data_IF_761896738463
#
_entry.id   IF_761896738463
#
_cell.length_a   1.000
_cell.length_b   1.000
_cell.length_c   1.000
_cell.angle_alpha   90.00
_cell.angle_beta   90.00
_cell.angle_gamma   90.00
#
_symmetry.space_group_name_H-M   'P 1'
#
loop_
_entity.id
_entity.type
_entity.pdbx_description
1 polymer ?
#
# COMPACT_ATOMS: atom_id res chain seq x y z
N UNK A 1 0.47 -5.38 6.14
CA UNK A 1 2.29 -5.24 6.53
C UNK A 1 2.24 -3.58 6.42
N UNK A 2 2.96 -3.59 7.84
CA UNK A 2 3.62 -2.37 8.25
C UNK A 2 4.38 -1.93 7.26
N UNK A 3 4.85 -0.07 7.40
CA UNK A 3 6.00 -0.08 6.43
C UNK A 3 7.66 -0.27 7.59
N UNK A 4 8.61 -0.28 6.43
CA UNK A 4 10.20 -0.32 7.02
C UNK A 4 9.92 1.32 7.51
N UNK A 5 10.96 0.83 8.94
CA UNK A 5 11.08 2.16 9.71
C UNK A 5 12.64 2.63 9.20
N UNK A 6 13.76 1.68 8.14
CA UNK A 6 14.94 2.19 7.91
C UNK A 6 14.55 2.72 6.73
N UNK A 7 15.85 3.30 5.97
CA UNK A 7 15.85 4.37 4.43
C UNK A 7 15.72 3.21 3.55
N UNK A 8 16.32 1.96 3.93
CA UNK A 8 16.78 1.04 2.71
C UNK A 8 15.24 0.61 1.95
N UNK A 9 15.64 1.03 0.03
CA UNK A 9 16.68 1.33 -0.75
C UNK A 9 16.27 2.25 -1.10
N UNK A 10 16.16 3.92 -0.41
CA UNK A 10 16.00 4.92 -0.57
C UNK A 10 14.69 5.55 -0.43
N UNK A 11 14.09 5.26 0.47
CA UNK A 11 12.78 5.62 1.09
C UNK A 11 12.78 6.54 2.62
N UNK A 12 11.78 7.58 2.90
CA UNK A 12 11.61 7.99 4.04
C UNK A 12 11.49 7.19 5.18
N UNK A 13 11.30 7.61 6.42
CA UNK A 13 11.12 6.76 7.19
C UNK A 13 9.87 6.17 7.37
N UNK A 14 9.03 5.45 7.96
CA UNK A 14 7.46 5.58 8.06
C UNK A 14 7.48 4.30 9.48
N UNK A 15 6.18 4.72 10.28
CA UNK A 15 5.89 3.55 10.89
C UNK A 15 4.07 3.90 10.81
N UNK A 16 3.74 2.51 11.01
CA UNK A 16 2.05 2.41 11.75
C UNK A 16 1.34 2.11 12.82
N UNK A 17 0.19 2.90 13.08
CA UNK A 17 -0.84 2.49 14.47
C UNK A 17 -1.76 2.22 13.50
N UNK A 18 -2.07 0.87 14.63
CA UNK A 18 -3.40 0.48 14.01
C UNK A 18 -4.51 0.71 15.46
N UNK A 19 -5.33 1.06 15.08
CA UNK A 19 -6.51 1.07 15.74
C UNK A 19 -7.28 -0.58 15.85
N UNK A 20 -7.29 -1.40 17.01
CA UNK A 20 -8.22 -2.36 16.77
C UNK A 20 -9.49 -2.06 17.98
N UNK A 21 -10.66 -3.10 17.72
CA UNK A 21 -11.53 -3.04 18.86
C UNK A 21 -11.29 -3.32 20.24
N UNK A 22 -11.92 -2.81 21.26
CA UNK A 22 -11.07 -2.55 22.41
C UNK A 22 -11.22 -3.80 23.22
N UNK A 23 -10.69 -3.64 24.89
CA UNK A 23 -10.81 -4.85 25.64
C UNK A 23 -11.88 -4.99 26.59
N UNK A 24 -12.96 -5.66 26.15
CA UNK A 24 -14.83 -5.61 26.68
C UNK A 24 -15.11 -6.93 26.23
N UNK A 25 -16.35 -7.65 26.81
CA UNK A 25 -16.82 -8.56 27.18
C UNK A 25 -17.80 -8.08 25.23
N UNK A 26 -17.69 -9.50 24.96
CA UNK A 26 -17.97 -9.14 23.24
C UNK A 26 -17.38 -8.50 22.24
N UNK A 27 -16.42 -8.56 22.85
CA UNK A 27 -15.15 -7.76 21.72
C UNK A 27 -15.04 -8.46 20.16
N UNK A 28 -14.92 -7.74 18.96
CA UNK A 28 -14.74 -8.31 17.94
C UNK A 28 -12.99 -8.89 17.60
N UNK A 29 -12.27 -7.93 18.50
CA UNK A 29 -10.59 -7.74 18.37
C UNK A 29 -10.32 -7.14 16.72
N UNK A 30 -11.43 -6.92 15.85
CA UNK A 30 -11.47 -6.64 14.46
C UNK A 30 -10.33 -5.06 14.29
N UNK A 31 -9.78 -5.09 13.47
CA UNK A 31 -8.96 -3.69 13.22
C UNK A 31 -10.22 -3.14 12.74
N UNK A 32 -9.99 -1.64 13.51
CA UNK A 32 -10.67 -0.66 13.10
C UNK A 32 -10.50 0.39 12.06
N UNK A 33 -8.98 0.69 12.17
CA UNK A 33 -8.43 1.82 11.00
C UNK A 33 -7.06 1.43 11.37
N UNK A 34 -6.12 1.76 10.50
CA UNK A 34 -4.58 2.05 10.39
C UNK A 34 -4.04 3.32 10.19
N UNK A 35 -3.46 4.05 10.67
CA UNK A 35 -2.72 5.20 10.47
C UNK A 35 -1.16 5.19 10.06
N UNK A 36 -0.51 5.91 9.08
CA UNK A 36 0.91 5.64 8.82
C UNK A 36 1.36 7.27 8.90
N UNK A 37 2.60 7.21 9.51
CA UNK A 37 3.33 8.60 9.65
C UNK A 37 4.38 8.18 9.06
N UNK A 38 5.20 9.26 8.31
CA UNK A 38 6.13 9.29 7.73
C UNK A 38 7.55 10.61 8.43
N UNK A 39 8.64 10.35 7.83
CA UNK A 39 9.49 11.45 8.51
C UNK A 39 10.62 11.89 7.31
N UNK A 40 10.00 13.07 6.33
CA UNK A 40 10.42 13.79 5.26
C UNK A 40 12.10 13.52 5.57
N UNK A 41 12.63 12.69 5.04
CA UNK A 41 14.48 12.78 5.34
C UNK A 41 14.97 13.91 4.71
N UNK A 42 14.63 14.92 3.35
CA UNK A 42 14.89 15.62 2.57
C UNK A 42 15.10 16.87 3.96
N UNK A 43 13.55 16.86 4.59
CA UNK A 43 13.74 18.21 5.54
C UNK A 43 14.51 18.22 6.74
N UNK A 44 14.45 16.89 7.24
CA UNK A 44 14.98 16.55 8.70
C UNK A 44 16.35 16.58 8.15
N UNK A 45 16.80 16.65 7.05
CA UNK A 45 18.33 16.33 7.01
C UNK A 45 19.20 18.37 6.71
N UNK A 46 17.98 18.95 6.42
CA UNK A 46 18.24 20.28 5.80
C UNK A 46 18.03 21.09 7.47
N UNK A 47 17.11 20.62 8.27
CA UNK A 47 16.97 21.17 9.49
C UNK A 47 17.60 20.57 10.81
N UNK A 48 18.22 19.74 10.21
CA UNK A 48 19.12 18.28 11.48
C UNK A 48 17.97 18.49 12.70
N UNK A 49 16.90 18.20 12.22
CA UNK A 49 15.95 17.75 13.17
C UNK A 49 14.53 16.80 12.31
N UNK A 50 14.39 15.62 13.53
CA UNK A 50 13.51 14.90 12.79
C UNK A 50 11.95 15.16 13.31
N UNK A 51 10.97 15.55 12.48
CA UNK A 51 9.55 15.73 12.48
C UNK A 51 8.77 15.02 12.05
N UNK A 52 8.17 14.18 12.38
CA UNK A 52 7.17 13.33 12.38
C UNK A 52 5.91 13.70 11.69
N UNK A 53 5.27 13.10 10.71
CA UNK A 53 3.89 14.04 10.34
C UNK A 53 3.39 12.49 9.58
N UNK A 54 1.68 13.40 10.36
CA UNK A 54 0.47 12.10 9.62
C UNK A 54 0.68 12.03 8.32
N UNK A 55 0.74 10.73 7.64
CA UNK A 55 0.54 10.74 6.30
C UNK A 55 -0.71 10.03 6.10
N UNK A 56 -1.77 9.30 6.59
CA UNK A 56 -2.92 9.26 6.21
C UNK A 56 -3.71 8.07 7.10
N UNK A 57 -4.87 7.88 7.14
CA UNK A 57 -5.99 7.04 7.64
C UNK A 57 -5.97 6.01 6.70
N UNK A 58 -6.68 5.08 6.81
CA UNK A 58 -6.71 4.35 5.56
C UNK A 58 -7.87 4.13 5.31
N UNK A 59 -9.18 4.38 6.18
CA UNK A 59 -10.24 4.48 6.11
C UNK A 59 -10.13 6.24 5.48
N UNK A 60 -9.95 7.11 5.46
CA UNK A 60 -10.03 8.68 4.99
C UNK A 60 -9.56 8.35 3.40
N UNK A 61 -8.48 8.29 3.69
CA UNK A 61 -7.60 7.79 2.23
C UNK A 61 -8.46 7.30 1.30
N UNK A 62 -8.94 5.81 1.48
CA UNK A 62 -9.84 4.93 0.30
C UNK A 62 -10.95 4.96 0.24
N UNK A 63 -11.76 5.47 1.47
CA UNK A 63 -13.20 5.84 1.52
C UNK A 63 -14.08 4.27 2.06
N UNK A 64 -12.68 3.48 2.71
CA UNK A 64 -13.56 2.58 3.11
C UNK A 64 -14.31 2.66 4.68
N UNK A 65 -15.71 1.86 4.57
CA UNK A 65 -16.65 1.77 5.30
C UNK A 65 -15.99 1.10 6.85
N UNK A 66 -15.08 -0.15 6.61
CA UNK A 66 -13.92 -0.89 7.36
C UNK A 66 -13.16 -1.38 6.97
N UNK A 67 -12.10 -2.00 7.79
CA UNK A 67 -10.78 -3.04 7.30
C UNK A 67 -11.10 -4.29 7.22
N UNK A 68 -12.05 -4.34 6.51
CA UNK A 68 -12.28 -6.17 6.27
C UNK A 68 -12.49 -6.55 4.99
N UNK A 69 -11.74 -7.77 4.95
CA UNK A 69 -11.37 -8.32 3.82
C UNK A 69 -11.73 -7.89 2.26
N UNK A 70 -13.36 -7.96 2.65
CA UNK A 70 -14.28 -7.66 1.31
C UNK A 70 -13.72 -5.84 1.38
N UNK A 71 -13.99 -5.16 1.85
CA UNK A 71 -13.73 -3.61 1.59
C UNK A 71 -12.29 -3.69 0.95
N UNK A 72 -11.25 -4.58 1.23
CA UNK A 72 -10.19 -4.48 0.76
C UNK A 72 -9.88 -5.16 -0.66
N UNK A 73 -10.97 -5.82 -1.01
CA UNK A 73 -11.22 -6.26 -2.51
C UNK A 73 -11.77 -5.74 -2.95
N UNK A 74 -12.81 -4.47 -2.90
CA UNK A 74 -13.29 -3.83 -3.20
C UNK A 74 -12.54 -2.51 -4.04
N UNK A 75 -11.64 -2.23 -2.95
CA UNK A 75 -10.64 -0.95 -3.15
C UNK A 75 -9.91 -1.31 -4.53
N UNK A 76 -9.29 -2.68 -4.44
CA UNK A 76 -8.01 -3.33 -5.49
C UNK A 76 -8.95 -3.54 -6.86
N UNK A 77 -10.29 -3.62 -6.97
CA UNK A 77 -11.19 -3.62 -7.98
C UNK A 77 -10.95 -2.09 -8.69
N UNK A 78 -11.35 -0.86 -7.61
CA UNK A 78 -11.44 0.35 -7.70
C UNK A 78 -9.81 0.63 -8.55
N UNK A 79 -8.91 -0.08 -7.98
CA UNK A 79 -7.78 0.52 -8.63
C UNK A 79 -7.54 0.19 -10.13
N UNK A 80 -8.31 -0.96 -10.64
CA UNK A 80 -8.29 -1.19 -12.11
C UNK A 80 -8.83 -0.24 -12.57
N UNK A 81 -9.57 1.00 -12.97
CA UNK A 81 -10.38 2.11 -13.28
C UNK A 81 -10.06 3.19 -12.69
N UNK A 82 -10.01 3.84 -11.63
CA UNK A 82 -9.13 4.40 -10.64
C UNK A 82 -8.18 4.99 -11.01
N UNK A 83 -6.91 5.75 -11.77
CA UNK A 83 -5.95 5.98 -12.02
C UNK A 83 -5.45 6.69 -10.31
N UNK A 84 -6.19 7.92 -10.30
CA UNK A 84 -5.89 9.15 -9.83
C UNK A 84 -5.56 8.31 -7.89
N UNK A 85 -6.78 7.32 -7.54
CA UNK A 85 -7.02 6.39 -6.19
C UNK A 85 -6.09 5.62 -6.49
N UNK A 86 -5.19 4.72 -7.41
CA UNK A 86 -4.26 4.19 -7.38
C UNK A 86 -2.62 5.25 -7.28
N UNK A 87 -2.81 5.93 -7.75
CA UNK A 87 -1.60 6.72 -7.64
C UNK A 87 -1.42 7.27 -6.14
N UNK A 88 -2.42 7.81 -5.49
CA UNK A 88 -2.29 7.67 -3.92
C UNK A 88 -2.34 6.88 -3.54
N UNK A 89 -2.60 5.51 -3.72
CA UNK A 89 -1.94 3.98 -3.07
C UNK A 89 -0.52 4.08 -3.49
N UNK A 90 -0.19 4.20 -4.71
CA UNK A 90 1.41 4.00 -4.75
C UNK A 90 2.18 5.17 -4.50
N UNK A 91 1.70 6.34 -3.77
CA UNK A 91 2.59 7.26 -3.05
C UNK A 91 2.36 6.94 -1.60
N UNK A 92 1.83 6.53 -1.03
CA UNK A 92 2.02 6.01 0.56
C UNK A 92 2.78 4.39 0.76
N UNK A 93 3.02 4.04 -0.45
CA UNK A 93 3.22 2.57 -0.53
C UNK A 93 4.91 2.85 -0.29
N UNK A 94 5.32 4.12 -0.85
CA UNK A 94 6.84 4.55 -0.89
C UNK A 94 6.92 5.26 -0.02
N UNK A 95 6.00 6.13 0.64
CA UNK A 95 5.97 7.24 2.03
C UNK A 95 6.75 8.01 1.15
N UNK A 96 5.16 8.56 0.57
CA UNK A 96 5.64 10.43 -0.24
C UNK A 96 7.12 10.16 -1.09
N UNK A 97 7.75 9.00 -1.41
CA UNK A 97 8.99 8.79 -2.62
C UNK A 97 8.90 8.15 -3.94
N UNK A 98 7.55 8.15 -4.15
CA UNK A 98 7.47 7.38 -5.28
C UNK A 98 7.18 8.68 -6.93
N UNK A 99 8.03 7.24 -7.57
CA UNK A 99 8.23 8.14 -9.32
C UNK A 99 6.40 7.18 -9.99
N UNK A 100 6.01 7.93 -10.68
CA UNK A 100 5.06 7.67 -11.97
C UNK A 100 4.92 6.34 -11.80
N UNK A 101 4.18 5.56 -12.43
CA UNK A 101 3.77 4.51 -11.91
C UNK A 101 2.72 4.42 -13.31
N UNK A 102 3.60 3.45 -14.56
CA UNK A 102 3.00 3.43 -15.48
C UNK A 102 1.74 2.04 -15.92
N UNK A 103 1.10 1.44 -16.69
CA UNK A 103 0.50 0.65 -17.10
C UNK A 103 0.70 -0.68 -16.27
N UNK A 104 2.36 -1.04 -16.87
CA UNK A 104 2.92 -2.40 -16.17
C UNK A 104 2.76 -2.21 -14.77
N UNK A 105 3.59 -1.28 -14.14
CA UNK A 105 3.87 -1.47 -12.60
C UNK A 105 2.64 -0.99 -11.62
N UNK A 106 1.53 -0.29 -12.73
CA UNK A 106 0.37 -0.78 -11.84
C UNK A 106 -0.56 -2.54 -11.84
N UNK A 107 -0.43 -3.19 -13.34
CA UNK A 107 -0.56 -4.22 -13.21
C UNK A 107 -0.27 -5.22 -12.40
N UNK A 108 1.36 -4.99 -12.28
CA UNK A 108 2.20 -5.74 -11.62
C UNK A 108 1.48 -5.74 -9.75
N UNK A 109 1.45 -4.18 -9.60
CA UNK A 109 1.08 -3.87 -8.09
C UNK A 109 -0.39 -4.29 -7.45
N UNK A 110 -1.48 -4.58 -8.23
CA UNK A 110 -2.52 -4.99 -8.34
C UNK A 110 -2.65 -6.60 -8.16
N UNK A 111 -1.85 -6.86 -9.32
CA UNK A 111 -1.31 -8.63 -9.19
C UNK A 111 -0.91 -8.84 -7.36
N UNK A 112 0.34 -8.12 -7.46
CA UNK A 112 0.92 -8.27 -6.15
C UNK A 112 -0.14 -8.27 -4.88
N UNK A 113 -1.19 -7.33 -4.77
CA UNK A 113 -2.01 -7.04 -3.55
C UNK A 113 -3.43 -8.19 -3.91
N UNK A 114 -3.69 -8.81 -4.95
CA UNK A 114 -4.28 -9.63 -4.88
C UNK A 114 -3.96 -11.46 -4.67
N UNK A 115 -2.54 -11.68 -4.74
CA UNK A 115 -1.52 -12.77 -4.32
C UNK A 115 -1.30 -12.83 -3.22
N UNK A 116 -2.01 -13.90 -2.45
CA UNK A 116 -1.27 -14.38 -1.09
C UNK A 116 -0.56 -15.49 -1.36
N UNK A 117 -0.47 -16.25 -2.15
CA UNK A 117 0.47 -17.39 -2.58
C UNK A 117 1.22 -17.38 -3.50
N UNK A 118 2.11 -17.95 -3.21
CA UNK A 118 3.33 -17.67 -4.53
C UNK A 118 3.48 -18.91 -5.56
N UNK A 119 2.67 -20.03 -5.49
CA UNK A 119 2.17 -20.93 -6.21
C UNK A 119 0.98 -20.99 -7.18
N UNK A 120 0.33 -19.62 -7.06
CA UNK A 120 -1.29 -19.61 -7.57
C UNK A 120 -1.23 -18.32 -8.63
N UNK A 121 -1.03 -18.27 -9.62
CA UNK A 121 -1.40 -17.26 -10.79
C UNK A 121 -2.53 -16.94 -10.78
N UNK A 122 -3.57 -17.46 -10.26
CA UNK A 122 -5.13 -17.32 -10.27
C UNK A 122 -5.81 -16.22 -10.17
N UNK A 123 -5.62 -15.25 -9.22
CA UNK A 123 -6.07 -13.95 -9.28
C UNK A 123 -5.40 -12.39 -9.85
N UNK A 124 -4.59 -12.58 -10.86
CA UNK A 124 -4.45 -11.88 -12.29
C UNK A 124 -5.06 -11.96 -13.52
N UNK A 125 -5.94 -12.81 -13.63
CA UNK A 125 -6.24 -13.04 -14.73
C UNK A 125 -7.19 -11.54 -15.85
N UNK A 126 -7.45 -11.18 -14.58
CA UNK A 126 -8.62 -10.07 -15.49
C UNK A 126 -7.92 -8.32 -14.87
N UNK A 127 -6.90 -8.72 -15.15
CA UNK A 127 -6.25 -7.59 -15.16
C UNK A 127 -6.69 -6.33 -16.40
N UNK A 128 -6.69 -5.42 -16.39
CA UNK A 128 -7.07 -4.66 -17.55
C UNK A 128 -6.35 -4.30 -18.47
N UNK A 129 -4.86 -4.79 -18.74
CA UNK A 129 -3.83 -4.54 -19.18
C UNK A 129 -3.37 -5.85 -20.52
N UNK A 130 -3.21 -5.37 -21.97
CA UNK A 130 -2.96 -6.47 -22.70
C UNK A 130 -0.95 -6.93 -22.57
N UNK A 131 -0.73 -7.26 -21.25
CA UNK A 131 0.16 -7.71 -21.02
C UNK A 131 0.59 -8.89 -20.51
N UNK A 132 1.46 -9.79 -20.54
CA UNK A 132 1.08 -11.61 -20.60
C UNK A 132 2.33 -11.35 -19.01
N UNK A 133 1.45 -12.38 -19.08
CA UNK A 133 1.66 -12.97 -16.93
C UNK A 133 3.04 -13.17 -16.96
N UNK A 134 3.62 -13.37 -17.86
CA UNK A 134 5.29 -13.31 -18.00
C UNK A 134 6.25 -11.84 -17.44
N UNK A 135 5.38 -11.05 -18.31
CA UNK A 135 5.32 -9.63 -18.05
C UNK A 135 5.24 -8.71 -16.87
N UNK A 136 3.97 -9.33 -16.28
CA UNK A 136 3.36 -9.47 -14.73
C UNK A 136 4.56 -9.71 -13.80
N UNK A 137 4.58 -11.19 -13.73
CA UNK A 137 5.94 -11.58 -13.28
C UNK A 137 7.18 -10.81 -12.90
N UNK A 138 7.42 -10.29 -14.21
CA UNK A 138 9.09 -9.91 -14.23
C UNK A 138 9.03 -8.43 -13.55
N UNK A 139 7.58 -7.82 -13.57
CA UNK A 139 7.49 -6.37 -12.86
C UNK A 139 7.26 -6.47 -11.39
N UNK A 140 6.44 -8.10 -10.65
CA UNK A 140 6.19 -8.14 -9.43
C UNK A 140 7.97 -8.55 -8.65
N UNK A 141 8.68 -9.64 -9.61
CA UNK A 141 10.23 -9.65 -8.95
C UNK A 141 10.87 -8.51 -8.22
N UNK A 142 10.74 -7.55 -8.92
CA UNK A 142 11.42 -6.10 -8.74
C UNK A 142 10.84 -5.36 -7.58
N UNK A 143 9.48 -5.50 -7.64
CA UNK A 143 8.59 -4.95 -6.46
C UNK A 143 8.84 -5.51 -5.31
N UNK A 144 8.50 -7.18 -5.22
CA UNK A 144 9.44 -7.60 -3.71
C UNK A 144 10.82 -7.88 -3.25
N UNK A 145 11.88 -7.15 -3.64
CA UNK A 145 13.05 -6.78 -3.89
C UNK A 145 13.03 -5.69 -2.52
N UNK A 146 11.68 -5.01 -2.75
CA UNK A 146 11.70 -3.39 -1.27
C UNK A 146 11.59 -3.87 -0.22
#
# INVERSE_FOLDING_TARGET
MGPAVTTYQGLNLGFRIYTMDGNYNGTSNALLDHESYWLNLTEANLKDKAEWKFEYSAKEAYGLGSLQPQEWARLIDRFKTDDALFQKFWDYKYKMHAGPCDAGCRASAICGLQRTRTDSPFPCTDLPLGMTMDDVLRHLAKDIMC
#
